data_IF_760339707066
#
_entry.id   IF_760339707066
#
_cell.length_a   1.000
_cell.length_b   1.000
_cell.length_c   1.000
_cell.angle_alpha   90.00
_cell.angle_beta   90.00
_cell.angle_gamma   90.00
#
_symmetry.space_group_name_H-M   'P 1'
#
loop_
_entity.id
_entity.type
_entity.pdbx_description
1 polymer ?
#
# COMPACT_ATOMS: atom_id res chain seq x y z
N UNK A 1 -2.13 19.97 25.39
CA UNK A 1 -2.86 19.08 26.75
C UNK A 1 -4.30 18.75 26.25
N UNK A 2 -5.15 18.26 26.38
CA UNK A 2 -6.30 18.07 25.57
C UNK A 2 -7.29 17.36 27.03
N UNK A 3 -8.63 17.81 27.42
CA UNK A 3 -9.65 17.77 28.22
C UNK A 3 -10.74 16.77 27.62
N UNK A 4 -10.31 15.59 27.42
CA UNK A 4 -11.67 14.97 26.99
C UNK A 4 -13.08 14.66 27.67
N UNK A 5 -12.91 15.33 29.33
CA UNK A 5 -14.40 15.35 30.46
C UNK A 5 -15.01 16.71 30.43
N UNK A 6 -14.02 17.49 29.98
CA UNK A 6 -15.01 18.98 30.25
C UNK A 6 -14.54 19.23 32.11
N UNK A 7 -13.65 18.86 32.60
CA UNK A 7 -13.30 18.93 34.04
C UNK A 7 -11.92 19.47 34.47
N UNK A 8 -11.70 19.97 33.78
CA UNK A 8 -10.18 20.48 34.26
C UNK A 8 -9.11 19.79 34.63
N UNK A 9 -9.12 18.43 33.95
CA UNK A 9 -7.94 17.17 34.55
C UNK A 9 -6.92 17.37 32.95
N UNK A 10 -6.43 17.95 32.51
CA UNK A 10 -5.97 18.15 31.75
C UNK A 10 -4.87 17.10 31.23
N UNK A 11 -4.74 16.44 30.60
CA UNK A 11 -4.07 15.25 29.93
C UNK A 11 -2.57 15.54 28.99
N UNK A 12 -1.58 15.21 29.31
CA UNK A 12 -0.36 15.56 28.07
C UNK A 12 -1.05 14.18 27.09
N UNK A 13 -1.23 14.86 25.60
CA UNK A 13 -1.44 13.74 24.71
C UNK A 13 -0.43 14.09 23.27
N UNK A 14 -0.01 13.25 23.01
CA UNK A 14 1.08 13.31 21.57
C UNK A 14 -0.14 13.95 20.71
N UNK A 15 1.13 15.40 20.06
CA UNK A 15 -0.03 16.03 18.94
C UNK A 15 0.07 14.92 17.49
N UNK A 16 -0.91 14.53 17.41
CA UNK A 16 -1.04 14.15 16.29
C UNK A 16 -2.03 14.42 15.33
N UNK A 17 -2.63 15.59 15.44
CA UNK A 17 -3.27 17.37 14.86
C UNK A 17 -2.15 17.92 13.70
N UNK A 18 -1.20 17.74 13.63
CA UNK A 18 -0.10 18.43 12.59
C UNK A 18 -0.01 17.41 11.28
N UNK A 19 -0.91 17.85 10.24
CA UNK A 19 -0.33 17.26 9.12
C UNK A 19 0.98 18.07 8.72
N UNK A 20 1.91 17.08 8.24
CA UNK A 20 3.25 16.66 7.62
C UNK A 20 2.84 16.43 6.29
N UNK A 21 2.89 17.19 5.32
CA UNK A 21 3.07 16.73 3.91
C UNK A 21 4.45 17.29 3.11
N UNK A 22 4.74 16.02 2.75
CA UNK A 22 6.06 15.80 2.20
C UNK A 22 5.67 16.68 0.92
N UNK A 23 6.65 17.73 0.45
CA UNK A 23 6.95 18.45 -0.57
C UNK A 23 6.60 17.43 -2.04
N UNK A 24 5.72 17.53 -2.60
CA UNK A 24 5.53 16.55 -3.83
C UNK A 24 7.19 16.19 -4.70
N UNK A 25 8.06 17.37 -4.75
CA UNK A 25 9.25 17.08 -5.60
C UNK A 25 10.01 15.63 -5.00
N UNK A 26 9.91 15.23 -3.96
CA UNK A 26 10.64 14.29 -3.58
C UNK A 26 9.72 12.54 -3.69
N UNK A 27 8.58 12.56 -3.87
CA UNK A 27 7.80 12.05 -4.39
C UNK A 27 8.10 11.44 -5.88
N UNK A 28 8.01 12.61 -6.97
CA UNK A 28 8.26 12.49 -8.26
C UNK A 28 9.60 11.68 -8.51
N UNK A 29 10.86 12.34 -7.55
CA UNK A 29 12.01 11.71 -7.55
C UNK A 29 12.02 10.43 -7.82
N UNK A 30 11.47 9.71 -8.84
CA UNK A 30 11.78 8.46 -9.30
C UNK A 30 13.61 7.57 -8.95
N UNK A 31 14.34 8.64 -9.10
CA UNK A 31 15.82 8.19 -8.87
C UNK A 31 16.26 7.79 -7.18
N UNK A 32 15.17 8.70 -6.28
CA UNK A 32 15.32 8.12 -4.86
C UNK A 32 14.55 6.82 -4.57
N UNK A 33 13.86 6.44 -5.25
CA UNK A 33 12.68 5.45 -4.66
C UNK A 33 12.98 3.94 -5.53
N UNK A 34 13.57 2.87 -4.74
CA UNK A 34 13.71 1.47 -4.98
C UNK A 34 12.53 0.93 -5.21
N UNK A 35 12.30 -0.11 -5.64
CA UNK A 35 11.16 -0.77 -5.56
C UNK A 35 10.87 -2.10 -4.37
N UNK A 36 10.77 -2.57 -3.32
CA UNK A 36 10.91 -3.40 -2.73
C UNK A 36 9.22 -4.59 -3.12
N UNK A 37 10.13 -5.76 -2.49
CA UNK A 37 8.69 -6.84 -2.69
C UNK A 37 8.30 -7.25 -1.12
N UNK A 38 7.43 -6.83 -0.55
CA UNK A 38 6.82 -7.13 1.02
C UNK A 38 6.60 -8.79 1.22
N UNK A 39 7.69 -9.24 2.05
CA UNK A 39 7.36 -10.89 2.16
C UNK A 39 6.05 -11.30 2.86
N UNK A 40 5.38 -12.59 3.29
CA UNK A 40 4.44 -12.64 3.44
C UNK A 40 4.82 -12.43 4.95
N UNK A 41 3.54 -12.16 5.33
CA UNK A 41 3.45 -11.69 6.75
C UNK A 41 4.39 -10.70 7.61
N UNK A 42 5.22 -9.98 6.72
CA UNK A 42 5.96 -8.61 6.97
C UNK A 42 4.86 -7.53 7.54
N UNK A 43 5.87 -6.66 8.04
CA UNK A 43 4.72 -5.45 8.81
C UNK A 43 5.78 -4.33 8.34
N UNK A 44 5.24 -3.01 7.81
CA UNK A 44 5.94 -1.75 7.98
C UNK A 44 7.37 -1.98 8.92
N UNK A 45 6.87 -2.19 9.78
CA UNK A 45 8.44 -1.94 11.28
C UNK A 45 9.52 -3.37 10.54
N UNK A 46 9.14 -4.35 10.06
CA UNK A 46 10.17 -5.32 9.17
C UNK A 46 10.78 -4.15 8.08
N UNK A 47 9.95 -4.05 7.22
CA UNK A 47 10.62 -3.44 5.93
C UNK A 47 11.45 -2.44 5.97
N UNK A 48 11.28 -1.42 7.61
CA UNK A 48 12.18 -0.19 7.90
C UNK A 48 13.41 -0.80 8.45
N UNK A 49 13.15 -1.78 9.77
CA UNK A 49 14.23 -2.24 9.90
C UNK A 49 15.37 -3.17 8.85
N UNK A 50 14.36 -4.58 7.97
CA UNK A 50 15.80 -4.21 6.98
C UNK A 50 16.14 -3.42 5.65
N UNK A 51 15.27 -1.96 5.66
CA UNK A 51 15.56 -1.44 4.54
C UNK A 51 16.98 -0.61 5.26
N UNK A 52 16.83 0.30 6.74
CA UNK A 52 17.09 0.97 6.99
C UNK A 52 17.84 1.22 8.10
N UNK A 53 17.37 -0.36 9.15
CA UNK A 53 18.34 -1.01 10.26
C UNK A 53 17.89 -0.33 11.37
N UNK A 54 16.50 0.64 11.00
CA UNK A 54 15.77 0.87 11.85
C UNK A 54 14.19 0.98 12.12
N UNK A 55 13.36 0.10 12.98
CA UNK A 55 11.91 -0.32 12.63
C UNK A 55 11.43 1.09 12.92
N UNK A 56 11.79 1.90 13.92
CA UNK A 56 10.96 3.12 14.43
C UNK A 56 10.84 4.26 13.14
N UNK A 57 11.61 4.06 11.71
CA UNK A 57 11.43 4.57 10.63
C UNK A 57 10.13 3.93 9.82
N UNK A 58 9.58 3.21 10.19
CA UNK A 58 8.16 2.34 9.31
C UNK A 58 7.30 3.96 8.94
N UNK A 59 7.23 4.64 9.58
CA UNK A 59 6.35 5.75 9.14
C UNK A 59 6.82 6.52 7.89
N UNK A 60 8.34 6.57 7.69
CA UNK A 60 8.74 6.76 6.43
C UNK A 60 8.14 6.06 5.40
N UNK A 61 7.97 4.75 5.34
CA UNK A 61 7.51 3.90 4.52
C UNK A 61 6.17 4.13 4.18
N UNK A 62 5.56 4.46 5.16
CA UNK A 62 4.52 4.72 4.99
C UNK A 62 3.88 5.87 4.31
N UNK A 63 4.65 6.79 4.70
CA UNK A 63 3.87 8.24 4.19
C UNK A 63 4.55 8.09 2.58
N UNK A 64 5.25 7.49 2.43
CA UNK A 64 6.09 7.19 0.91
C UNK A 64 5.05 6.64 0.04
N UNK A 65 4.77 5.35 0.50
CA UNK A 65 3.07 4.85 -0.18
C UNK A 65 1.68 4.88 0.24
N UNK A 66 1.99 6.61 0.99
CA UNK A 66 0.63 7.02 1.18
C UNK A 66 -0.42 6.12 1.72
N UNK A 67 0.21 5.24 2.90
CA UNK A 67 -0.56 4.51 3.47
C UNK A 67 -0.91 5.31 4.75
N UNK A 68 -2.26 5.01 4.58
CA UNK A 68 -3.17 6.24 6.03
C UNK A 68 -3.23 5.03 7.18
N UNK A 69 -3.94 3.89 6.81
CA UNK A 69 -3.89 2.64 7.88
C UNK A 69 -3.09 1.63 7.52
N UNK A 70 -2.32 1.44 8.11
CA UNK A 70 -1.09 0.13 8.14
C UNK A 70 -1.79 -1.22 8.27
N UNK A 71 -2.87 -1.12 9.02
CA UNK A 71 -3.76 -2.32 9.14
C UNK A 71 -4.49 -2.87 7.95
N UNK A 72 -4.87 -1.90 6.93
CA UNK A 72 -6.13 -2.26 6.25
C UNK A 72 -5.24 -2.35 4.75
N UNK A 73 -4.32 -1.41 4.66
CA UNK A 73 -3.81 -0.40 3.32
C UNK A 73 -2.27 -1.85 3.05
N UNK A 74 -1.97 -1.82 4.27
CA UNK A 74 -0.47 -3.08 3.80
C UNK A 74 -1.01 -4.60 3.73
N UNK A 75 -0.08 -5.47 2.83
CA UNK A 75 -0.56 -6.53 2.35
C UNK A 75 -1.06 -7.45 3.61
N UNK A 76 -1.87 -8.35 3.07
CA UNK A 76 -2.48 -9.51 4.05
C UNK A 76 -1.59 -10.60 4.34
N UNK A 77 -1.22 -11.52 5.12
CA UNK A 77 -0.58 -12.74 5.22
C UNK A 77 -1.86 -13.65 4.42
N UNK A 78 -0.91 -14.44 3.91
CA UNK A 78 -2.15 -16.09 3.40
C UNK A 78 -3.11 -16.17 3.92
N UNK A 79 -2.63 -16.33 5.93
CA UNK A 79 -3.82 -16.76 6.44
C UNK A 79 -4.46 -15.59 6.64
N UNK A 80 -4.24 -14.47 6.98
CA UNK A 80 -5.34 -12.96 6.95
C UNK A 80 -6.02 -13.24 5.70
N UNK A 81 -5.61 -13.37 4.38
CA UNK A 81 -6.10 -13.04 2.98
C UNK A 81 -7.39 -14.78 3.12
N UNK A 82 -6.89 -15.77 3.75
CA UNK A 82 -7.90 -16.76 3.36
C UNK A 82 -9.52 -16.07 4.09
N UNK A 83 -8.94 -16.03 5.27
CA UNK A 83 -9.76 -15.69 6.81
C UNK A 83 -10.82 -14.09 5.88
N UNK A 84 -9.94 -13.49 5.13
CA UNK A 84 -10.57 -12.42 4.73
C UNK A 84 -11.60 -12.48 3.76
N UNK A 85 -11.09 -13.57 2.81
CA UNK A 85 -12.35 -14.23 1.43
C UNK A 85 -13.18 -15.32 1.81
N UNK A 86 -12.89 -15.48 3.30
CA UNK A 86 -14.05 -16.30 3.94
C UNK A 86 -15.19 -15.37 4.31
N UNK A 87 -14.90 -14.20 4.64
CA UNK A 87 -15.65 -13.50 5.51
C UNK A 87 -16.19 -12.56 4.24
N UNK A 88 -15.67 -11.83 3.61
CA UNK A 88 -16.40 -11.49 1.90
C UNK A 88 -16.97 -11.96 1.23
N UNK A 89 -16.86 -13.05 0.73
CA UNK A 89 -17.44 -14.35 0.12
C UNK A 89 -17.98 -15.51 0.67
N UNK A 90 -19.21 -15.71 0.31
CA UNK A 90 -19.78 -16.80 0.48
C UNK A 90 -19.26 -18.07 -0.53
N UNK A 91 -18.96 -17.80 -1.54
CA UNK A 91 -18.57 -18.34 -2.69
C UNK A 91 -16.85 -18.05 -3.44
N UNK A 92 -15.84 -18.15 -3.07
CA UNK A 92 -14.10 -17.97 -3.19
C UNK A 92 -14.38 -18.17 -4.76
N UNK A 93 -14.52 -19.30 -5.67
CA UNK A 93 -14.69 -19.61 -6.64
C UNK A 93 -15.50 -18.84 -7.56
N UNK A 94 -16.56 -18.22 -7.00
CA UNK A 94 -17.62 -17.42 -8.14
C UNK A 94 -17.07 -16.70 -8.74
N UNK A 95 -17.22 -16.64 -9.74
CA UNK A 95 -17.39 -15.29 -11.08
C UNK A 95 -17.11 -14.28 -10.53
N UNK A 96 -16.03 -13.70 -10.63
CA UNK A 96 -16.37 -11.69 -10.19
C UNK A 96 -17.11 -10.92 -11.20
N UNK A 97 -16.45 -10.89 -12.24
CA UNK A 97 -16.28 -10.49 -13.84
C UNK A 97 -15.43 -11.11 -14.34
N UNK A 98 -15.90 -10.78 -16.28
CA UNK A 98 -15.71 -11.18 -17.45
C UNK A 98 -13.85 -10.11 -18.17
N UNK A 99 -12.89 -10.42 -18.23
CA UNK A 99 -12.07 -9.71 -18.38
C UNK A 99 -11.78 -9.72 -20.10
N UNK A 100 -11.19 -9.20 -21.07
CA UNK A 100 -10.53 -9.10 -22.19
C UNK A 100 -9.75 -8.30 -22.45
N UNK A 101 -8.21 -8.70 -23.34
CA UNK A 101 -7.39 -8.53 -23.64
C UNK A 101 -8.27 -7.01 -24.12
N UNK A 102 -7.59 -5.58 -23.82
CA UNK A 102 -7.96 -4.85 -24.62
C UNK A 102 -7.73 -4.72 -26.51
N UNK A 103 -8.70 -3.87 -27.21
CA UNK A 103 -8.37 -4.21 -28.48
C UNK A 103 -7.33 -2.66 -29.16
N UNK A 104 -7.06 -2.06 -28.19
CA UNK A 104 -6.34 -0.57 -28.64
C UNK A 104 -5.42 -0.19 -27.27
N UNK A 105 -3.88 -0.05 -27.45
CA UNK A 105 -3.49 0.28 -26.33
C UNK A 105 -2.27 -1.38 -25.99
N UNK A 106 -1.56 -1.19 -24.67
CA UNK A 106 -0.51 -2.28 -24.53
C UNK A 106 -1.10 -3.39 -24.69
N UNK A 107 -0.86 -4.33 -25.27
CA UNK A 107 -1.89 -5.61 -25.63
C UNK A 107 -0.93 -6.52 -24.47
N UNK A 108 -0.04 -6.27 -24.36
CA UNK A 108 1.26 -7.47 -23.29
C UNK A 108 1.46 -6.52 -22.30
N UNK A 109 1.43 -7.37 -20.73
CA UNK A 109 2.11 -6.51 -19.68
C UNK A 109 3.46 -6.56 -19.51
N UNK A 110 3.57 -5.53 -18.90
CA UNK A 110 5.06 -5.29 -18.86
C UNK A 110 5.76 -6.18 -17.37
N UNK A 111 4.92 -6.92 -16.69
CA UNK A 111 5.36 -7.91 -15.78
C UNK A 111 4.61 -8.83 -15.42
N UNK A 112 4.86 -10.41 -14.81
CA UNK A 112 3.78 -11.35 -14.07
C UNK A 112 2.61 -9.98 -13.76
N UNK A 113 2.52 -9.14 -12.54
CA UNK A 113 1.23 -8.76 -11.84
C UNK A 113 0.92 -7.43 -12.48
N UNK A 114 1.35 -7.43 -13.89
CA UNK A 114 0.81 -6.10 -14.63
C UNK A 114 -0.50 -6.35 -15.84
N UNK A 115 -1.94 -6.75 -14.78
CA UNK A 115 -2.98 -6.62 -15.78
C UNK A 115 -3.49 -5.37 -16.57
N UNK A 116 -2.95 -4.50 -16.57
CA UNK A 116 -3.42 -3.28 -17.01
C UNK A 116 -3.93 -3.55 -18.63
N UNK A 117 -3.56 -4.54 -19.33
CA UNK A 117 -3.99 -4.34 -20.71
C UNK A 117 -5.43 -5.39 -20.07
N UNK A 118 -5.82 -5.87 -19.11
CA UNK A 118 -7.27 -6.57 -18.95
C UNK A 118 -8.14 -5.49 -18.90
N UNK A 119 -9.31 -5.51 -19.39
CA UNK A 119 -10.56 -4.53 -19.42
C UNK A 119 -12.16 -5.39 -19.13
N UNK A 120 -12.74 -4.99 -18.44
CA UNK A 120 -14.23 -5.48 -18.14
C UNK A 120 -14.97 -5.66 -19.01
N UNK A 121 -15.62 -6.90 -19.12
CA UNK A 121 -16.55 -6.66 -20.48
C UNK A 121 -17.34 -7.86 -20.17
N UNK A 122 -18.68 -8.06 -20.86
CA UNK A 122 -19.56 -8.43 -20.81
C UNK A 122 -19.50 -10.04 -21.18
N UNK A 123 -19.84 -11.22 -20.51
CA UNK A 123 -19.58 -12.37 -20.63
C UNK A 123 -20.30 -13.17 -22.54
N UNK A 124 -20.75 -12.74 -22.96
CA UNK A 124 -21.47 -12.67 -24.36
C UNK A 124 -20.14 -12.57 -25.49
N UNK A 125 -18.98 -11.64 -25.24
CA UNK A 125 -17.54 -11.24 -25.45
C UNK A 125 -16.82 -12.01 -26.53
N UNK A 126 -16.24 -12.42 -27.05
CA UNK A 126 -15.95 -13.20 -28.04
C UNK A 126 -14.44 -12.60 -27.22
N UNK A 127 -13.66 -13.94 -26.80
CA UNK A 127 -12.42 -13.86 -25.93
C UNK A 127 -12.67 -13.46 -24.37
N UNK A 128 -14.36 -13.29 -24.07
CA UNK A 128 -14.05 -13.34 -22.47
C UNK A 128 -13.79 -14.13 -21.97
N UNK A 129 -12.61 -14.00 -20.81
CA UNK A 129 -12.18 -14.87 -19.55
C UNK A 129 -12.94 -14.56 -18.30
N UNK A 130 -13.38 -15.81 -17.70
CA UNK A 130 -13.91 -15.42 -16.14
C UNK A 130 -12.71 -15.25 -14.96
N UNK A 131 -13.31 -14.40 -14.39
CA UNK A 131 -12.17 -14.00 -13.35
C UNK A 131 -12.65 -14.36 -12.21
N UNK A 132 -12.22 -15.32 -11.49
CA UNK A 132 -12.53 -15.51 -9.79
C UNK A 132 -12.57 -14.67 -9.09
N UNK A 133 -13.15 -14.99 -7.58
CA UNK A 133 -12.99 -13.51 -6.29
C UNK A 133 -11.95 -13.88 -6.06
N UNK A 134 -11.56 -14.89 -5.80
CA UNK A 134 -9.66 -15.31 -5.67
C UNK A 134 -8.70 -14.70 -6.12
N UNK A 135 -9.30 -15.10 -7.52
CA UNK A 135 -8.21 -14.34 -8.73
C UNK A 135 -7.65 -12.63 -8.17
N UNK A 136 -9.51 -11.90 -8.32
CA UNK A 136 -9.46 -10.77 -8.04
C UNK A 136 -8.92 -10.21 -7.24
N UNK A 137 -9.03 -10.83 -5.51
CA UNK A 137 -8.36 -10.27 -4.53
C UNK A 137 -6.72 -10.37 -4.61
N UNK A 138 -6.49 -11.69 -5.14
CA UNK A 138 -4.91 -11.71 -5.51
C UNK A 138 -4.46 -11.05 -5.89
N UNK A 139 -4.93 -10.64 -6.89
CA UNK A 139 -4.21 -9.05 -8.12
C UNK A 139 -4.10 -7.98 -7.10
N UNK A 140 -4.91 -7.68 -6.29
CA UNK A 140 -5.38 -6.20 -5.37
C UNK A 140 -3.79 -6.80 -4.05
N UNK A 141 -4.32 -7.87 -3.52
CA UNK A 141 -3.17 -8.06 -2.44
C UNK A 141 -1.58 -7.90 -3.30
N UNK A 142 -1.18 -8.48 -4.68
CA UNK A 142 -0.37 -8.27 -5.11
C UNK A 142 0.71 -7.09 -5.60
N UNK A 143 0.25 -5.91 -6.20
CA UNK A 143 -0.65 -4.83 -6.23
C UNK A 143 0.11 -3.95 -5.06
N UNK A 144 -0.72 -4.23 -4.08
CA UNK A 144 -0.22 -3.82 -2.34
C UNK A 144 1.29 -4.57 -1.95
N UNK A 145 1.79 -5.36 -2.44
CA UNK A 145 3.21 -6.49 -2.42
C UNK A 145 4.09 -5.17 -2.72
N UNK A 146 3.89 -4.67 -3.92
CA UNK A 146 4.81 -4.16 -4.31
C UNK A 146 4.53 -2.61 -3.94
N UNK A 147 5.58 -2.06 -2.96
CA UNK A 147 6.33 -0.48 -2.40
C UNK A 147 7.14 -0.37 -2.84
N UNK A 148 7.15 1.20 -2.56
CA UNK A 148 8.38 2.27 -2.89
C UNK A 148 9.19 2.37 -1.79
N UNK A 149 10.60 2.39 -1.49
CA UNK A 149 11.22 2.46 -0.83
C UNK A 149 12.30 3.60 -0.44
N UNK A 150 12.52 4.50 0.25
CA UNK A 150 13.69 5.45 0.03
C UNK A 150 15.17 4.92 -0.40
N UNK A 151 16.00 5.08 -1.16
CA UNK A 151 17.34 4.60 -0.75
C UNK A 151 17.61 5.35 0.55
N UNK A 152 18.53 3.85 1.06
CA UNK A 152 18.96 4.45 2.80
C UNK A 152 20.10 5.92 3.01
N UNK A 153 20.73 5.79 1.85
CA UNK A 153 21.74 7.39 1.65
C UNK A 153 20.79 8.16 1.80
N UNK A 154 19.74 8.77 1.56
CA UNK A 154 18.45 9.71 1.95
C UNK A 154 17.82 10.01 2.96
N UNK A 155 17.58 8.66 3.53
CA UNK A 155 16.88 8.27 4.86
C UNK A 155 17.51 9.75 5.82
N UNK A 156 18.07 9.92 5.96
CA UNK A 156 19.37 10.93 7.55
C UNK A 156 18.84 12.76 6.76
N UNK A 157 18.92 12.58 5.61
CA UNK A 157 18.70 14.02 5.06
C UNK A 157 16.93 14.07 5.04
N UNK A 158 16.34 12.99 4.81
CA UNK A 158 14.25 13.48 5.11
C UNK A 158 14.06 13.47 6.55
N UNK A 159 15.04 13.04 7.55
CA UNK A 159 14.58 13.11 8.76
C UNK A 159 15.06 14.52 9.51
N UNK A 160 15.83 15.03 8.74
CA UNK A 160 16.40 16.54 9.32
C UNK A 160 15.58 17.51 8.19
N UNK A 161 14.99 17.42 7.23
CA UNK A 161 14.07 17.78 6.51
C UNK A 161 12.49 18.00 7.17
N UNK A 162 12.13 16.46 7.43
CA UNK A 162 10.93 16.44 8.20
C UNK A 162 10.69 17.19 9.37
N UNK A 163 11.81 17.10 10.87
CA UNK A 163 12.39 17.49 11.76
C UNK A 163 12.25 19.11 11.68
N UNK A 164 12.81 19.37 10.78
CA UNK A 164 12.74 20.88 10.24
C UNK A 164 11.16 21.76 10.15
N UNK A 165 10.43 20.81 9.28
CA UNK A 165 8.86 20.61 8.90
C UNK A 165 8.37 20.79 10.10
N UNK A 166 7.97 20.16 11.40
CA UNK A 166 7.36 19.69 12.49
C UNK A 166 7.70 20.80 13.35
N UNK A 167 8.73 21.45 13.56
CA UNK A 167 9.28 22.72 14.29
C UNK A 167 8.53 23.91 13.61
N UNK A 168 8.29 24.19 12.51
CA UNK A 168 7.56 25.72 11.73
C UNK A 168 5.90 24.69 12.09
#
# INVERSE_FOLDING_TARGET
MYDIKGNDNWKLVPDIFRRVKSRNKIKDNLVLLDQYDVSDGERPEHVAYKVYGDADLFWVVCMINKIENPYYDWPLSNLQFENYMKDKYDEVDAVHHWEKIQSSGPQIGAGPEDYSHMIECNSTDAGAGAVTNAEYERRIQDKKRQIRVLDPKYIDLFVREFKSLIRQ
#
